data_IF_083144888438
#
_entry.id   IF_083144888438
#
_cell.length_a   1.000
_cell.length_b   1.000
_cell.length_c   1.000
_cell.angle_alpha   90.00
_cell.angle_beta   90.00
_cell.angle_gamma   90.00
#
_symmetry.space_group_name_H-M   'P 1'
#
loop_
_entity.id
_entity.type
_entity.pdbx_description
1 polymer ?
#
# COMPACT_ATOMS: atom_id res chain seq x y z
N UNK A 1 -26.82 -39.35 -6.15
CA UNK A 1 -26.48 -40.46 -5.68
C UNK A 1 -25.63 -40.33 -5.21
N UNK A 2 -25.55 -40.83 -3.83
CA UNK A 2 -24.31 -40.98 -2.64
C UNK A 2 -23.43 -39.90 -2.16
N UNK A 3 -23.89 -39.71 -1.23
CA UNK A 3 -23.31 -38.58 0.29
C UNK A 3 -22.06 -40.05 0.44
N UNK A 4 -21.04 -39.14 0.74
CA UNK A 4 -19.93 -39.86 1.64
C UNK A 4 -19.96 -38.39 3.30
N UNK A 5 -20.29 -38.47 4.28
CA UNK A 5 -19.81 -37.56 5.18
C UNK A 5 -18.54 -38.57 5.87
N UNK A 6 -17.93 -37.51 6.20
CA UNK A 6 -16.65 -38.01 7.66
C UNK A 6 -16.06 -37.15 8.25
N UNK A 7 -16.48 -36.74 9.32
CA UNK A 7 -15.80 -36.24 10.61
C UNK A 7 -14.84 -36.87 10.96
N UNK A 8 -13.96 -36.39 11.66
CA UNK A 8 -12.62 -36.90 12.93
C UNK A 8 -12.74 -35.52 13.40
N UNK A 9 -13.22 -34.94 14.60
CA UNK A 9 -12.76 -34.34 15.92
C UNK A 9 -11.48 -35.52 16.19
N UNK A 10 -10.48 -34.47 16.56
CA UNK A 10 -9.37 -34.61 17.78
C UNK A 10 -9.14 -33.84 18.11
N UNK A 11 -9.65 -33.10 19.41
CA UNK A 11 -9.02 -32.65 20.86
C UNK A 11 -7.84 -33.16 21.34
N UNK A 12 -6.73 -32.08 21.42
CA UNK A 12 -5.86 -32.80 22.03
C UNK A 12 -5.12 -31.23 23.29
N UNK A 13 -5.68 -31.08 24.09
CA UNK A 13 -4.96 -29.93 25.31
C UNK A 13 -3.94 -30.40 25.51
N UNK A 14 -2.97 -29.68 25.89
CA UNK A 14 -1.66 -29.64 26.97
C UNK A 14 -1.27 -28.21 27.71
N UNK A 15 -1.67 -28.11 28.40
CA UNK A 15 -1.15 -27.36 29.60
C UNK A 15 0.36 -27.08 30.17
N UNK A 16 1.28 -26.36 30.29
CA UNK A 16 2.53 -25.70 30.64
C UNK A 16 2.89 -24.90 31.54
N UNK A 17 2.73 -24.89 32.28
CA UNK A 17 2.69 -23.70 33.42
C UNK A 17 4.09 -22.99 33.92
N UNK A 18 4.51 -21.75 34.12
CA UNK A 18 5.17 -21.57 35.21
C UNK A 18 6.32 -21.35 34.98
N UNK A 19 7.41 -20.41 34.97
CA UNK A 19 8.56 -19.41 35.56
C UNK A 19 8.84 -18.24 35.81
N UNK A 20 8.32 -17.95 36.90
CA UNK A 20 9.04 -16.65 37.26
C UNK A 20 10.51 -16.40 37.88
N UNK A 21 11.55 -15.86 37.70
CA UNK A 21 13.01 -15.58 38.27
C UNK A 21 12.71 -14.37 38.19
N UNK A 22 12.89 -13.84 39.73
CA UNK A 22 12.86 -12.38 40.19
C UNK A 22 14.47 -13.02 41.05
N UNK A 23 15.45 -11.51 40.78
CA UNK A 23 16.99 -11.45 41.38
C UNK A 23 16.88 -10.08 41.71
N UNK A 24 16.04 -9.57 42.76
CA UNK A 24 16.89 -8.51 43.53
C UNK A 24 18.28 -8.60 44.10
N UNK A 25 19.42 -8.45 43.62
CA UNK A 25 20.22 -7.69 44.59
C UNK A 25 20.72 -6.73 45.35
N UNK A 26 20.18 -6.09 46.38
CA UNK A 26 21.01 -4.83 47.30
C UNK A 26 21.77 -5.59 48.11
N UNK A 27 22.97 -4.95 48.21
CA UNK A 27 23.85 -4.72 49.36
C UNK A 27 25.35 -4.04 48.96
N UNK A 28 25.36 -2.95 49.49
CA UNK A 28 26.01 -2.14 50.95
C UNK A 28 27.13 -2.72 51.51
N UNK A 29 27.89 -1.24 51.78
CA UNK A 29 28.66 -0.64 52.34
C UNK A 29 30.65 -1.16 52.24
N UNK A 30 31.03 -0.13 52.29
CA UNK A 30 32.41 -0.31 53.04
C UNK A 30 33.30 0.64 52.46
N UNK A 31 33.26 1.99 52.92
CA UNK A 31 34.44 2.60 53.20
C UNK A 31 36.04 3.24 52.13
N UNK A 32 36.09 4.38 52.09
CA UNK A 32 37.44 5.45 52.70
C UNK A 32 38.53 5.00 51.52
N UNK A 33 39.30 6.25 50.93
CA UNK A 33 39.55 7.43 51.01
C UNK A 33 40.35 7.75 49.53
N UNK A 34 40.68 9.28 49.55
CA UNK A 34 41.35 9.72 48.84
C UNK A 34 41.45 9.96 47.61
N UNK A 35 41.51 11.65 47.36
CA UNK A 35 41.79 12.37 46.33
C UNK A 35 42.42 12.30 45.44
N UNK A 36 41.72 13.04 44.43
CA UNK A 36 42.08 14.39 43.18
C UNK A 36 42.14 14.18 41.71
N UNK A 37 41.37 15.52 41.29
CA UNK A 37 41.89 16.17 39.93
C UNK A 37 41.03 15.34 38.99
N UNK A 38 40.40 16.00 38.69
CA UNK A 38 39.64 16.93 37.42
C UNK A 38 39.75 16.52 36.34
N UNK A 39 38.67 16.54 35.98
CA UNK A 39 38.46 17.06 34.49
C UNK A 39 36.40 16.46 33.72
N UNK A 40 36.40 17.89 34.35
CA UNK A 40 34.58 17.66 33.73
C UNK A 40 34.47 17.13 32.47
N UNK A 41 33.58 16.08 31.93
CA UNK A 41 32.75 16.09 30.38
C UNK A 41 31.13 15.59 30.88
N UNK A 42 30.70 16.67 30.88
CA UNK A 42 29.12 16.81 31.20
C UNK A 42 28.36 16.18 29.96
N UNK A 43 28.41 14.63 29.57
CA UNK A 43 27.45 13.81 28.75
C UNK A 43 26.38 14.37 29.19
N UNK A 44 25.66 15.16 28.55
CA UNK A 44 24.35 14.87 28.54
C UNK A 44 23.51 14.11 27.19
N UNK A 45 23.30 12.93 28.75
CA UNK A 45 22.72 11.53 27.08
C UNK A 45 21.19 12.35 27.50
N UNK A 46 20.74 13.10 26.28
CA UNK A 46 19.49 13.95 25.80
C UNK A 46 18.77 12.29 25.97
N UNK A 47 17.90 12.17 26.72
CA UNK A 47 16.83 11.15 26.74
C UNK A 47 15.87 12.07 25.42
N UNK A 48 16.19 11.48 24.46
CA UNK A 48 14.73 11.29 23.08
C UNK A 48 14.02 10.60 23.56
N UNK A 49 12.99 11.27 24.34
CA UNK A 49 11.86 11.22 24.66
C UNK A 49 11.27 10.41 23.48
N UNK A 50 11.48 9.27 22.53
CA UNK A 50 10.31 9.19 22.27
C UNK A 50 9.06 8.97 22.05
N UNK A 51 8.37 9.96 21.10
CA UNK A 51 7.04 10.44 21.09
C UNK A 51 6.19 8.91 21.41
N UNK A 52 5.15 8.30 21.49
CA UNK A 52 4.21 7.07 21.24
C UNK A 52 4.12 6.76 20.22
N UNK A 53 4.75 5.62 19.83
CA UNK A 53 4.90 5.26 18.22
C UNK A 53 3.34 5.30 17.87
N UNK A 54 2.89 5.68 16.60
CA UNK A 54 1.34 5.98 16.21
C UNK A 54 1.06 4.65 16.05
N UNK A 55 -0.16 4.51 16.43
CA UNK A 55 -1.17 3.42 16.42
C UNK A 55 -1.49 3.11 15.02
N UNK A 56 -1.48 2.13 14.28
CA UNK A 56 -2.10 1.80 12.70
C UNK A 56 -2.93 1.89 13.28
N UNK A 57 -4.31 2.26 11.96
CA UNK A 57 -5.47 2.42 12.01
C UNK A 57 -6.08 1.00 11.87
N UNK A 58 -7.18 0.40 11.92
CA UNK A 58 -8.25 -0.75 11.52
C UNK A 58 -8.32 -0.66 10.18
N UNK A 59 -8.65 -1.35 9.52
CA UNK A 59 -9.57 -1.36 8.14
C UNK A 59 -10.70 -0.58 8.42
N UNK A 60 -11.67 -0.76 8.60
CA UNK A 60 -13.02 0.34 9.48
C UNK A 60 -12.74 1.54 9.39
N UNK A 61 -11.70 1.90 10.12
CA UNK A 61 -10.60 3.68 10.11
C UNK A 61 -10.97 3.84 8.45
N UNK A 62 -9.94 3.13 8.12
CA UNK A 62 -9.07 2.83 6.93
C UNK A 62 -10.64 3.54 5.13
N UNK A 63 -11.34 2.68 5.61
CA UNK A 63 -12.69 2.51 4.85
C UNK A 63 -13.42 4.03 5.11
N UNK A 64 -13.70 4.62 6.04
CA UNK A 64 -14.11 5.68 6.31
C UNK A 64 -13.20 6.85 5.82
N UNK A 65 -11.88 6.54 5.53
CA UNK A 65 -10.87 7.99 5.18
C UNK A 65 -11.28 7.40 3.16
N UNK A 66 -11.47 6.59 3.08
CA UNK A 66 -11.77 6.47 1.31
C UNK A 66 -12.77 7.90 1.43
N UNK A 67 -11.92 8.26 -0.47
CA UNK A 67 -13.30 8.79 -0.83
C UNK A 67 -14.56 8.25 -1.23
N UNK A 68 -15.43 9.20 -0.31
CA UNK A 68 -17.06 8.80 -0.50
C UNK A 68 -17.49 9.39 -1.94
N UNK A 69 -18.87 8.98 -2.48
CA UNK A 69 -19.34 9.62 -3.40
C UNK A 69 -19.65 10.83 -2.86
N UNK A 70 -19.71 12.03 -4.00
CA UNK A 70 -20.27 13.52 -3.92
C UNK A 70 -18.99 14.04 -3.18
N UNK A 71 -17.96 13.52 -2.59
CA UNK A 71 -16.91 14.55 -1.67
C UNK A 71 -16.00 15.20 -2.69
N UNK A 72 -15.67 14.55 -4.20
CA UNK A 72 -14.85 14.74 -5.67
C UNK A 72 -15.85 15.45 -6.56
N UNK A 73 -16.01 16.70 -6.99
CA UNK A 73 -16.97 16.91 -7.84
C UNK A 73 -16.15 16.66 -9.30
N UNK A 74 -17.11 15.62 -10.18
CA UNK A 74 -16.79 15.55 -11.16
C UNK A 74 -16.21 14.15 -11.53
N UNK A 75 -15.77 13.35 -9.89
CA UNK A 75 -16.31 12.06 -10.11
C UNK A 75 -17.07 11.61 -9.26
N UNK A 76 -17.19 9.85 -9.38
CA UNK A 76 -18.27 8.97 -8.90
C UNK A 76 -16.80 7.85 -8.11
N UNK A 77 -17.47 7.35 -6.86
CA UNK A 77 -16.24 7.02 -5.84
C UNK A 77 -17.84 5.47 -5.69
N UNK A 78 -16.85 4.64 -5.67
CA UNK A 78 -17.61 3.05 -5.60
C UNK A 78 -16.79 2.56 -4.43
N UNK A 79 -17.46 1.80 -3.98
CA UNK A 79 -16.49 0.97 -2.95
C UNK A 79 -17.56 -0.80 -3.36
N UNK A 80 -15.78 -2.08 -2.69
CA UNK A 80 -16.75 -3.09 -2.81
C UNK A 80 -16.10 -3.50 -4.37
N UNK A 81 -14.98 -3.39 -4.91
CA UNK A 81 -14.68 -3.99 -6.56
C UNK A 81 -14.04 -5.36 -6.48
N UNK A 82 -14.61 -6.21 -6.86
CA UNK A 82 -14.73 -7.70 -6.87
C UNK A 82 -13.31 -7.90 -7.97
N UNK A 83 -12.56 -6.56 -8.61
CA UNK A 83 -11.87 -6.65 -9.76
C UNK A 83 -10.40 -6.67 -9.02
N UNK A 84 -10.27 -6.31 -7.84
CA UNK A 84 -9.11 -6.24 -7.10
C UNK A 84 -8.56 -7.52 -6.10
N UNK A 85 -7.34 -7.95 -6.24
CA UNK A 85 -7.23 -8.82 -5.63
C UNK A 85 -7.43 -8.62 -4.00
N UNK A 86 -7.82 -9.35 -3.22
CA UNK A 86 -8.66 -9.86 -2.07
C UNK A 86 -7.10 -9.67 -1.08
N UNK A 87 -6.16 -10.11 -1.28
CA UNK A 87 -4.86 -10.19 -0.25
C UNK A 87 -3.84 -10.25 -1.18
N UNK A 88 -1.93 -10.26 -0.81
CA UNK A 88 -1.20 -9.97 -0.74
C UNK A 88 -0.50 -11.66 -1.35
N UNK A 89 -1.58 -12.88 -0.86
CA UNK A 89 -1.14 -13.86 -1.05
C UNK A 89 -1.65 -14.46 -2.76
N UNK A 90 -2.41 -13.05 -3.26
CA UNK A 90 -3.02 -13.47 -4.38
C UNK A 90 -1.86 -12.79 -5.56
N UNK A 91 -1.40 -11.94 -5.21
CA UNK A 91 -0.22 -11.14 -6.36
C UNK A 91 1.47 -12.01 -5.68
N UNK A 92 1.91 -12.35 -6.69
CA UNK A 92 3.11 -12.76 -6.90
C UNK A 92 4.12 -12.43 -7.80
N UNK A 93 5.27 -12.41 -7.37
CA UNK A 93 6.85 -11.64 -8.06
C UNK A 93 7.78 -12.78 -8.05
N UNK A 94 8.20 -12.89 -8.92
CA UNK A 94 9.61 -14.20 -9.51
C UNK A 94 10.71 -13.29 -8.72
N UNK A 95 10.66 -11.67 -8.53
CA UNK A 95 12.07 -10.98 -7.46
C UNK A 95 10.88 -10.40 -6.28
N UNK A 96 11.41 -11.17 -5.23
CA UNK A 96 10.71 -10.42 -3.74
C UNK A 96 10.95 -9.10 -3.76
N UNK A 97 12.35 -8.23 -4.37
CA UNK A 97 12.11 -6.65 -4.61
C UNK A 97 11.37 -5.84 -5.20
N UNK A 98 10.73 -6.84 -6.21
CA UNK A 98 10.09 -6.46 -6.82
C UNK A 98 8.09 -6.19 -6.24
N UNK A 99 7.60 -6.91 -5.38
CA UNK A 99 6.76 -7.21 -4.41
C UNK A 99 5.87 -5.99 -4.12
N UNK A 100 6.83 -4.83 -3.39
CA UNK A 100 5.58 -3.84 -3.25
C UNK A 100 5.43 -3.08 -4.35
N UNK A 101 5.72 -3.06 -5.57
CA UNK A 101 5.36 -2.38 -6.87
C UNK A 101 4.22 -3.10 -6.48
N UNK A 102 3.97 -4.30 -6.96
CA UNK A 102 3.05 -4.96 -7.66
C UNK A 102 1.92 -4.90 -6.63
N UNK A 103 2.34 -5.24 -5.04
CA UNK A 103 1.26 -4.93 -4.23
C UNK A 103 0.23 -3.00 -4.13
N UNK A 104 1.21 -2.21 -4.71
CA UNK A 104 1.10 -1.04 -4.87
C UNK A 104 -0.11 -0.41 -5.86
N UNK A 105 0.44 -1.33 -7.34
CA UNK A 105 -0.60 -1.52 -8.37
C UNK A 105 -1.55 -2.43 -8.42
N UNK A 106 -1.99 -3.01 -6.89
CA UNK A 106 -3.07 -4.01 -6.76
C UNK A 106 -3.91 -3.22 -5.78
N UNK A 107 -3.81 -1.59 -5.72
CA UNK A 107 -4.38 -0.96 -4.55
C UNK A 107 -4.07 -2.34 -3.07
N UNK A 108 -3.18 -2.75 -3.00
CA UNK A 108 -2.70 -3.46 -1.58
C UNK A 108 -1.53 -2.73 -0.98
N UNK A 109 -1.28 -2.82 0.33
CA UNK A 109 -0.34 -2.49 1.26
C UNK A 109 0.97 -3.12 0.65
N UNK A 110 1.78 -1.90 0.78
CA UNK A 110 3.09 -2.22 -0.21
C UNK A 110 4.11 -2.81 0.67
N UNK A 111 3.62 -2.23 2.41
CA UNK A 111 4.39 -3.04 3.09
C UNK A 111 3.95 -3.97 4.20
N UNK A 112 4.45 -4.67 5.38
CA UNK A 112 3.93 -5.36 6.45
C UNK A 112 2.99 -5.19 7.23
N UNK A 113 1.89 -4.58 6.87
CA UNK A 113 0.25 -4.93 7.93
C UNK A 113 -0.99 -5.37 6.77
N UNK A 114 -1.99 -6.05 7.53
CA UNK A 114 -3.14 -6.27 7.16
C UNK A 114 -4.21 -5.65 7.20
N UNK A 115 -4.12 -3.98 7.68
CA UNK A 115 -5.03 -2.96 7.73
C UNK A 115 -4.88 -2.31 6.55
N UNK A 116 -5.80 -2.72 5.56
CA UNK A 116 -5.87 -2.51 4.28
C UNK A 116 -7.45 -1.80 3.87
N UNK A 117 -8.04 -0.66 2.69
CA UNK A 117 -8.60 -0.57 2.57
C UNK A 117 -8.75 -0.08 0.95
N UNK A 118 -9.71 -0.15 -0.04
CA UNK A 118 -9.66 0.21 -1.18
C UNK A 118 -11.21 0.46 -1.74
N UNK A 119 -11.04 1.63 -2.93
CA UNK A 119 -12.24 1.72 -3.37
C UNK A 119 -12.12 2.46 -5.23
N UNK A 120 -12.78 2.41 -5.58
CA UNK A 120 -12.56 3.26 -7.18
C UNK A 120 -13.03 4.82 -7.67
N UNK A 121 -12.14 4.83 -8.00
CA UNK A 121 -13.01 6.77 -8.37
C UNK A 121 -12.38 6.42 -10.07
N UNK A 122 -13.60 7.40 -10.78
CA UNK A 122 -13.95 6.92 -12.05
C UNK A 122 -14.75 8.78 -12.35
N UNK A 123 -13.84 9.43 -13.47
CA UNK A 123 -14.33 10.45 -14.02
C UNK A 123 -16.53 10.28 -14.19
N UNK A 124 -16.89 11.14 -13.85
CA UNK A 124 -18.32 10.91 -13.78
C UNK A 124 -18.40 11.87 -15.68
N UNK A 125 -17.99 11.30 -16.73
CA UNK A 125 -18.47 11.66 -18.17
C UNK A 125 -20.14 11.41 -18.56
N UNK A 126 -20.54 11.04 -17.73
CA UNK A 126 -21.79 10.46 -18.12
C UNK A 126 -23.10 11.91 -17.04
N UNK A 127 -22.64 12.49 -16.46
CA UNK A 127 -23.83 13.61 -15.87
C UNK A 127 -24.48 14.49 -16.88
N UNK A 128 -25.24 14.07 -18.15
CA UNK A 128 -25.99 15.16 -18.56
C UNK A 128 -25.83 14.68 -20.05
N UNK A 129 -24.92 14.11 -20.91
CA UNK A 129 -24.73 13.88 -22.33
C UNK A 129 -26.23 12.23 -22.11
N UNK A 130 -26.82 12.47 -23.14
CA UNK A 130 -27.68 11.60 -24.35
C UNK A 130 -26.15 10.67 -24.92
N UNK A 131 -25.81 9.62 -24.60
CA UNK A 131 -24.60 9.45 -25.57
C UNK A 131 -25.21 8.66 -27.18
N UNK A 132 -24.67 9.04 -27.87
CA UNK A 132 -25.43 9.00 -29.04
C UNK A 132 -24.63 7.57 -29.87
N UNK A 133 -25.06 6.99 -31.06
CA UNK A 133 -24.32 5.92 -31.43
C UNK A 133 -22.90 5.91 -31.57
N UNK A 134 -23.00 6.71 -32.41
CA UNK A 134 -21.75 7.58 -32.64
C UNK A 134 -20.28 7.85 -31.71
N UNK A 135 -20.72 8.03 -30.57
CA UNK A 135 -20.07 8.54 -29.29
C UNK A 135 -19.45 7.37 -28.14
N UNK A 136 -20.34 5.94 -28.70
CA UNK A 136 -20.04 4.79 -27.92
C UNK A 136 -18.54 4.37 -27.66
N UNK A 137 -17.66 4.95 -28.54
CA UNK A 137 -16.38 4.43 -28.77
C UNK A 137 -15.70 5.66 -27.42
N UNK A 138 -16.14 6.68 -27.08
CA UNK A 138 -15.55 7.77 -26.75
C UNK A 138 -16.52 7.56 -24.97
N UNK A 139 -17.68 7.27 -24.78
CA UNK A 139 -18.25 6.36 -23.71
C UNK A 139 -17.66 5.16 -22.74
N UNK A 140 -16.32 4.78 -23.16
CA UNK A 140 -15.87 3.67 -23.03
C UNK A 140 -14.22 4.29 -22.98
N UNK A 141 -14.18 5.17 -23.09
CA UNK A 141 -12.88 6.07 -22.51
C UNK A 141 -13.09 7.05 -21.20
N UNK A 142 -13.16 6.02 -20.47
CA UNK A 142 -12.85 6.45 -18.76
C UNK A 142 -11.82 5.96 -17.99
N UNK A 143 -11.30 6.73 -17.40
CA UNK A 143 -10.14 6.63 -16.33
C UNK A 143 -10.98 6.34 -14.44
N UNK A 144 -10.57 5.08 -14.42
CA UNK A 144 -10.79 4.28 -13.52
C UNK A 144 -9.65 4.36 -12.51
N UNK A 145 -9.23 5.20 -11.91
CA UNK A 145 -8.21 5.04 -10.73
C UNK A 145 -8.80 4.22 -9.15
N UNK A 146 -8.15 3.27 -9.41
CA UNK A 146 -8.04 2.67 -7.77
C UNK A 146 -7.06 2.72 -6.85
N UNK A 147 -7.79 3.45 -5.80
CA UNK A 147 -7.11 3.78 -4.45
C UNK A 147 -6.97 2.80 -3.22
N UNK A 148 -6.19 2.29 -2.98
CA UNK A 148 -5.75 1.53 -2.04
C UNK A 148 -5.25 2.34 -0.71
N UNK A 149 -5.42 2.55 0.75
CA UNK A 149 -5.14 2.63 1.79
C UNK A 149 -4.37 1.66 2.77
N UNK A 150 -3.44 2.12 3.42
CA UNK A 150 -3.06 0.81 3.98
C UNK A 150 -2.59 1.73 5.77
N UNK A 151 -2.38 0.88 6.74
CA UNK A 151 -1.90 1.76 7.87
C UNK A 151 -0.75 0.78 8.52
N UNK A 152 0.26 1.51 9.13
CA UNK A 152 0.87 0.85 9.76
C UNK A 152 1.43 1.26 11.68
N UNK A 153 2.31 0.22 12.14
CA UNK A 153 2.51 0.96 13.36
C UNK A 153 4.35 1.44 13.60
N UNK A 154 4.58 2.24 14.38
CA UNK A 154 5.62 2.54 14.24
C UNK A 154 6.32 3.05 13.22
N UNK A 155 7.39 2.68 12.51
CA UNK A 155 8.18 3.39 11.33
C UNK A 155 7.79 2.71 9.82
N UNK A 156 6.69 1.59 9.68
CA UNK A 156 5.85 0.91 9.13
C UNK A 156 5.67 1.68 7.52
N UNK A 157 5.27 3.13 7.59
CA UNK A 157 4.71 3.46 6.76
C UNK A 157 6.07 3.58 5.84
N UNK A 158 7.11 4.91 6.90
CA UNK A 158 8.40 5.10 5.67
C UNK A 158 9.04 3.92 4.84
N UNK A 159 9.04 2.48 5.72
CA UNK A 159 9.51 1.58 5.35
C UNK A 159 8.81 0.77 4.03
N UNK A 160 7.64 1.01 4.16
CA UNK A 160 6.36 0.69 3.45
C UNK A 160 6.88 1.55 1.96
N UNK A 161 7.21 3.14 2.02
CA UNK A 161 7.16 4.18 0.86
C UNK A 161 8.77 3.45 0.59
N UNK A 162 9.60 3.85 1.43
CA UNK A 162 11.43 3.25 0.92
C UNK A 162 11.05 1.97 -0.06
N UNK A 163 10.47 0.92 0.02
CA UNK A 163 10.73 -0.40 -0.47
C UNK A 163 10.09 -0.27 -1.66
N UNK A 164 9.00 0.88 -1.55
CA UNK A 164 8.54 0.86 -3.44
C UNK A 164 9.71 1.86 -4.05
N UNK A 165 10.39 3.08 -3.59
CA UNK A 165 11.13 3.64 -3.84
C UNK A 165 12.50 2.24 -4.49
N UNK A 166 12.91 1.74 -3.36
CA UNK A 166 14.06 0.60 -3.76
C UNK A 166 13.59 -0.21 -4.89
N UNK A 167 12.46 -0.77 -4.67
CA UNK A 167 12.03 -1.69 -5.78
C UNK A 167 11.88 -1.24 -7.46
N UNK A 168 11.37 0.50 -7.30
CA UNK A 168 11.71 0.94 -8.72
C UNK A 168 13.11 1.14 -9.25
N UNK A 169 14.37 0.92 -8.26
CA UNK A 169 15.52 1.04 -9.05
C UNK A 169 15.80 -0.35 -9.21
N UNK A 170 15.32 -1.64 -8.44
CA UNK A 170 15.72 -2.72 -8.45
C UNK A 170 15.20 -3.34 -9.54
N UNK A 171 13.55 -3.25 -9.94
CA UNK A 171 13.11 -3.75 -11.18
C UNK A 171 12.95 -2.62 -12.29
N UNK A 172 13.58 -1.95 -12.64
CA UNK A 172 14.18 -1.18 -13.86
C UNK A 172 13.90 -2.13 -14.95
N UNK A 173 14.16 -2.99 -14.99
CA UNK A 173 14.69 -4.39 -15.97
C UNK A 173 13.36 -5.06 -16.31
N UNK A 174 12.15 -4.93 -15.24
CA UNK A 174 10.73 -5.93 -14.71
C UNK A 174 11.13 -7.13 -14.48
N UNK A 175 9.75 -8.12 -14.55
CA UNK A 175 9.68 -8.75 -13.49
C UNK A 175 8.47 -9.96 -13.90
N UNK A 176 8.52 -11.09 -13.03
CA UNK A 176 7.38 -12.11 -13.52
C UNK A 176 6.05 -11.53 -12.57
N UNK A 177 4.79 -11.19 -13.32
CA UNK A 177 3.70 -11.37 -12.32
C UNK A 177 2.77 -12.25 -11.98
N UNK A 178 2.60 -12.75 -10.78
CA UNK A 178 1.16 -13.48 -11.04
C UNK A 178 0.30 -12.98 -10.28
N UNK A 179 -1.13 -12.92 -10.51
CA UNK A 179 -1.99 -12.49 -10.03
C UNK A 179 -3.56 -13.20 -10.40
N UNK A 180 -4.03 -13.90 -9.66
CA UNK A 180 -5.37 -14.09 -9.54
C UNK A 180 -5.05 -15.67 -10.43
N UNK A 181 -4.26 -16.13 -10.26
CA UNK A 181 -3.26 -17.67 -10.65
C UNK A 181 -2.66 -16.99 -12.21
N UNK A 182 -3.46 -16.02 -13.09
CA UNK A 182 -2.50 -15.62 -14.39
C UNK A 182 -1.10 -14.74 -14.34
N UNK A 183 -0.48 -15.74 -15.05
CA UNK A 183 1.08 -15.23 -14.95
C UNK A 183 1.44 -14.04 -16.64
N UNK A 184 2.22 -12.92 -16.21
CA UNK A 184 2.32 -12.27 -17.01
C UNK A 184 3.59 -11.55 -16.59
N UNK A 185 4.14 -10.54 -17.54
CA UNK A 185 5.14 -9.62 -17.79
C UNK A 185 5.52 -8.35 -17.51
N UNK A 186 5.85 -8.12 -16.09
CA UNK A 186 6.45 -6.74 -16.24
C UNK A 186 7.75 -6.48 -17.29
N UNK A 187 8.04 -5.52 -18.04
CA UNK A 187 8.63 -6.22 -18.82
C UNK A 187 9.98 -4.32 -18.75
N UNK A 188 9.41 -3.46 -18.01
CA UNK A 188 10.01 -2.21 -17.10
C UNK A 188 9.09 -1.81 -16.43
N UNK A 189 9.95 -1.00 -15.65
CA UNK A 189 9.77 -0.05 -14.91
C UNK A 189 10.52 1.18 -14.49
N UNK A 190 9.79 2.49 -14.95
CA UNK A 190 10.42 3.58 -14.40
C UNK A 190 9.94 4.84 -13.29
N UNK A 191 11.14 5.57 -12.95
CA UNK A 191 10.58 6.26 -11.83
C UNK A 191 9.84 7.66 -12.70
N UNK A 192 9.01 7.80 -11.73
CA UNK A 192 8.52 9.16 -12.63
C UNK A 192 8.20 10.49 -11.29
N UNK A 193 8.07 11.79 -11.69
CA UNK A 193 7.83 12.55 -10.56
C UNK A 193 6.62 12.63 -9.96
N UNK A 194 6.55 12.29 -8.60
CA UNK A 194 5.41 12.38 -7.91
C UNK A 194 5.18 14.29 -7.73
N UNK A 195 3.93 15.06 -7.85
CA UNK A 195 3.68 15.84 -7.28
C UNK A 195 2.48 15.67 -5.79
N UNK A 196 2.29 14.72 -5.71
CA UNK A 196 1.46 15.03 -4.61
C UNK A 196 2.26 15.68 -3.06
N UNK A 197 1.06 15.91 -2.32
CA UNK A 197 1.45 17.04 -1.05
C UNK A 197 1.51 15.58 0.14
N UNK A 198 2.26 14.98 0.07
CA UNK A 198 2.45 13.74 1.44
C UNK A 198 3.49 14.38 1.91
N UNK A 199 4.19 13.52 3.14
CA UNK A 199 5.14 13.83 4.03
C UNK A 199 6.41 12.85 3.11
N UNK A 200 5.77 11.83 1.93
CA UNK A 200 6.65 11.38 1.29
C UNK A 200 6.15 11.37 -0.24
N UNK A 201 6.19 11.06 -1.31
CA UNK A 201 5.72 10.26 -2.37
C UNK A 201 6.93 9.71 -3.35
N UNK A 202 6.04 8.91 -4.23
CA UNK A 202 7.12 7.81 -4.67
C UNK A 202 6.01 7.66 -6.07
N UNK A 203 6.52 7.94 -7.12
CA UNK A 203 5.58 7.69 -8.34
C UNK A 203 6.22 6.87 -9.69
N UNK A 204 5.56 5.70 -10.31
CA UNK A 204 6.17 4.96 -11.27
C UNK A 204 5.37 4.68 -12.60
N UNK A 205 6.17 4.16 -13.47
CA UNK A 205 5.53 3.82 -14.56
C UNK A 205 5.82 2.59 -14.99
N UNK A 206 5.25 1.48 -15.05
CA UNK A 206 4.97 -0.09 -15.31
C UNK A 206 4.70 -0.74 -16.81
N UNK A 207 5.51 -0.85 -17.88
CA UNK A 207 5.01 -1.19 -18.83
C UNK A 207 4.82 -2.70 -18.56
N UNK A 208 3.89 -3.34 -19.05
CA UNK A 208 3.63 -4.48 -18.56
C UNK A 208 2.77 -5.51 -20.07
N UNK A 209 3.05 -6.87 -20.35
CA UNK A 209 3.17 -7.51 -21.73
C UNK A 209 1.22 -7.86 -21.45
N UNK A 210 0.97 -7.44 -22.76
CA UNK A 210 -0.47 -7.78 -22.95
C UNK A 210 -0.52 -9.07 -23.80
N UNK A 211 0.05 -9.89 -23.76
CA UNK A 211 -0.05 -10.84 -24.07
C UNK A 211 -0.83 -10.81 -25.40
N UNK A 212 -0.26 -10.48 -27.15
CA UNK A 212 -0.58 -10.41 -28.56
C UNK A 212 -1.39 -8.88 -28.51
N UNK A 213 -2.21 -8.43 -27.65
CA UNK A 213 -2.32 -7.06 -27.25
C UNK A 213 -1.22 -5.85 -27.55
N UNK A 214 -0.10 -6.13 -27.54
CA UNK A 214 1.34 -5.02 -27.17
C UNK A 214 1.57 -4.79 -25.69
N UNK A 215 1.90 -3.99 -25.75
CA UNK A 215 2.30 -3.28 -24.41
C UNK A 215 1.45 -2.63 -23.87
N UNK A 216 1.07 -2.20 -22.57
CA UNK A 216 0.37 -1.45 -21.39
C UNK A 216 0.86 -0.71 -20.46
N UNK A 217 1.08 0.61 -20.42
CA UNK A 217 1.90 1.16 -19.11
C UNK A 217 0.88 1.75 -18.35
N UNK A 218 1.47 1.41 -17.18
CA UNK A 218 0.65 1.44 -15.86
C UNK A 218 1.63 2.49 -15.14
N UNK A 219 0.84 3.49 -14.67
CA UNK A 219 1.01 4.68 -14.06
C UNK A 219 0.36 4.44 -12.19
N UNK A 220 1.75 4.67 -11.48
CA UNK A 220 1.49 4.36 -9.89
C UNK A 220 1.56 5.25 -8.63
N UNK A 221 0.88 5.94 -8.26
CA UNK A 221 1.81 6.67 -7.33
C UNK A 221 1.32 6.22 -5.87
N UNK A 222 2.27 6.35 -4.79
CA UNK A 222 2.43 6.37 -3.50
C UNK A 222 2.39 7.24 -2.95
N UNK A 223 1.77 7.69 -1.61
CA UNK A 223 1.85 8.88 -0.99
C UNK A 223 1.69 8.74 0.59
N UNK A 224 2.64 8.81 1.39
CA UNK A 224 2.86 8.58 2.93
C UNK A 224 1.64 9.50 3.20
N UNK A 225 1.41 9.68 4.33
CA UNK A 225 0.86 10.60 5.40
C UNK A 225 0.92 10.25 6.64
N UNK A 226 1.53 10.75 7.69
CA UNK A 226 2.04 10.31 8.95
C UNK A 226 2.36 8.63 8.62
N UNK A 227 1.62 7.81 9.35
CA UNK A 227 1.32 6.02 9.36
C UNK A 227 0.49 5.43 8.28
N UNK A 228 -0.39 6.51 7.28
CA UNK A 228 -0.66 5.84 6.30
C UNK A 228 -0.21 5.77 5.31
N UNK A 229 0.19 5.05 4.58
CA UNK A 229 0.02 4.88 3.00
C UNK A 229 -1.04 5.17 1.99
N UNK A 230 -1.07 6.00 1.23
CA UNK A 230 -2.25 5.17 0.41
C UNK A 230 -1.73 5.08 -1.25
N UNK A 231 -1.77 4.56 -2.17
CA UNK A 231 -1.81 4.05 -3.18
C UNK A 231 -2.58 4.37 -4.57
N UNK A 232 -2.37 4.43 -5.63
CA UNK A 232 -2.84 4.92 -6.56
C UNK A 232 -2.54 4.61 -8.09
N UNK A 233 -3.54 3.97 -8.72
CA UNK A 233 -3.50 3.58 -10.19
C UNK A 233 -4.61 3.56 -10.77
N UNK A 234 -4.34 4.12 -12.13
CA UNK A 234 -5.30 4.04 -12.92
C UNK A 234 -5.27 3.35 -14.03
N UNK A 235 -6.29 3.11 -14.57
CA UNK A 235 -7.00 2.27 -15.88
C UNK A 235 -7.48 2.93 -16.56
N UNK A 236 -7.42 2.61 -17.98
CA UNK A 236 -8.37 3.37 -19.13
C UNK A 236 -8.86 2.14 -19.77
N UNK A 237 -10.47 1.93 -19.68
CA UNK A 237 -10.87 1.13 -20.16
C UNK A 237 -10.69 0.53 -21.96
N UNK A 238 -10.79 1.91 -22.80
CA UNK A 238 -10.35 2.13 -24.15
C UNK A 238 -9.50 1.64 -24.14
N UNK A 239 -7.94 2.03 -23.50
CA UNK A 239 -6.45 0.95 -23.64
C UNK A 239 -6.23 -0.03 -23.37
N UNK A 240 -7.23 -0.53 -22.12
CA UNK A 240 -7.10 -1.99 -22.05
C UNK A 240 -6.94 -3.14 -23.61
N UNK A 241 -8.30 -3.20 -24.07
CA UNK A 241 -8.22 -3.32 -25.62
C UNK A 241 -7.15 -3.45 -26.83
N UNK A 242 -6.71 -2.32 -26.72
CA UNK A 242 -5.63 -2.15 -27.44
C UNK A 242 -4.19 -2.06 -27.30
N UNK A 243 -3.89 -2.36 -25.62
CA UNK A 243 -2.40 -1.49 -25.77
C UNK A 243 -2.68 -0.03 -25.48
N UNK A 244 -1.37 0.23 -24.92
CA UNK A 244 -0.91 1.80 -25.03
C UNK A 244 -0.75 2.08 -23.62
N UNK A 245 -0.87 3.78 -23.24
CA UNK A 245 -0.83 3.93 -21.55
C UNK A 245 -2.54 4.02 -21.57
N UNK A 246 -2.39 3.74 -20.16
CA UNK A 246 -3.51 3.46 -19.25
C UNK A 246 -3.96 4.77 -18.48
N UNK A 247 -3.48 6.19 -18.64
CA UNK A 247 -4.03 7.19 -17.88
C UNK A 247 -3.04 7.42 -17.08
N UNK A 248 -3.11 8.83 -16.77
CA UNK A 248 -1.90 9.23 -15.58
C UNK A 248 -3.16 9.33 -14.54
N UNK A 249 -2.16 8.99 -13.02
CA UNK A 249 -3.36 9.14 -12.06
C UNK A 249 -3.66 10.26 -11.97
N UNK A 250 -5.08 10.86 -11.57
CA UNK A 250 -5.48 12.36 -11.55
C UNK A 250 -5.04 13.11 -10.22
N UNK A 251 -4.22 13.91 -10.87
CA UNK A 251 -4.02 14.94 -9.41
C UNK A 251 -4.98 15.05 -8.42
N UNK A 252 -6.28 15.53 -8.87
CA UNK A 252 -7.04 16.04 -8.30
C UNK A 252 -8.03 14.91 -7.38
N UNK A 253 -7.75 13.52 -7.61
CA UNK A 253 -8.07 12.44 -6.99
C UNK A 253 -6.53 12.15 -5.86
N UNK A 254 -5.83 11.93 -6.24
CA UNK A 254 -4.84 12.30 -5.03
C UNK A 254 -4.54 12.92 -4.06
N UNK A 255 -4.67 14.44 -4.48
CA UNK A 255 -4.98 15.63 -3.53
C UNK A 255 -6.59 15.60 -2.34
N UNK A 256 -7.70 15.18 -3.02
CA UNK A 256 -8.47 14.95 -2.31
C UNK A 256 -8.39 13.78 -0.99
N UNK A 257 -7.97 12.56 -1.49
CA UNK A 257 -7.76 11.39 -0.67
C UNK A 257 -6.46 12.33 0.29
N UNK A 258 -5.43 12.14 -0.01
CA UNK A 258 -4.32 13.03 0.85
C UNK A 258 -4.74 13.59 1.95
N UNK A 259 -6.16 14.70 1.57
CA UNK A 259 -6.14 15.74 2.27
C UNK A 259 -6.94 15.08 3.52
N UNK A 260 -7.60 13.37 3.34
CA UNK A 260 -8.36 13.28 4.53
C UNK A 260 -7.43 12.66 5.65
N UNK A 261 -6.65 12.36 5.22
CA UNK A 261 -5.40 11.99 6.19
C UNK A 261 -4.81 12.81 6.62
N UNK A 262 -4.18 12.23 7.92
CA UNK A 262 -3.93 12.71 9.43
C UNK A 262 -2.00 12.72 9.51
#
# INVERSE_FOLDING_TARGET
MKRSSGARLCAAAAVGALSLSFLTACSDEGSKDSADSKASASSSAGSSSSAPAAKALTTAELEKLLLAQGELKGYKSDSGDDTLPASKSQVKTDKPACAPLAWATAALAPGDTDANASNTVSEDKASGATVKPEDFADAFDIDMTFVGLSSYEGDGAEKAVKAVSDGVTACAGGYGLTAEGETTKVTKVVAEKSAAKGDEAVAFAADVDMDGAGSATFHTTVVRKGNTVATFYTVNFAAMSKGGDMGAVPAAVVDAQVAKLK
#
